data_IF_531182164222
#
_entry.id   IF_531182164222
#
_cell.length_a   1.000
_cell.length_b   1.000
_cell.length_c   1.000
_cell.angle_alpha   90.00
_cell.angle_beta   90.00
_cell.angle_gamma   90.00
#
_symmetry.space_group_name_H-M   'P 1'
#
loop_
_entity.id
_entity.type
_entity.pdbx_description
1 polymer ?
#
# COMPACT_ATOMS: atom_id res chain seq x y z
N UNK A 1 19.81 -7.59 1.43
CA UNK A 1 19.83 -6.84 0.35
C UNK A 1 20.74 -5.49 0.25
N UNK A 2 21.65 -5.10 -0.82
CA UNK A 2 22.54 -4.45 -1.16
C UNK A 2 21.83 -3.10 -0.95
N UNK A 3 22.96 -2.26 -1.25
CA UNK A 3 22.69 -0.65 -1.41
C UNK A 3 22.84 -0.62 -2.93
N UNK A 4 22.81 -1.48 -3.73
CA UNK A 4 22.95 -1.53 -5.25
C UNK A 4 20.77 -1.72 -5.46
N UNK A 5 20.42 -2.79 -4.47
CA UNK A 5 19.31 -3.71 -4.65
C UNK A 5 17.98 -1.99 -4.15
N UNK A 6 18.51 -1.36 -2.97
CA UNK A 6 17.76 -0.17 -2.45
C UNK A 6 17.74 0.67 -3.62
N UNK A 7 18.54 1.11 -4.00
CA UNK A 7 18.67 2.53 -5.10
C UNK A 7 18.06 1.83 -6.49
N UNK A 8 17.80 0.99 -6.82
CA UNK A 8 16.94 0.33 -7.90
C UNK A 8 15.60 0.31 -7.64
N UNK A 9 15.09 0.00 -6.46
CA UNK A 9 14.05 -0.08 -6.06
C UNK A 9 13.11 1.16 -6.02
N UNK A 10 13.96 2.05 -5.64
CA UNK A 10 14.29 3.66 -5.35
C UNK A 10 13.18 4.26 -6.69
N UNK A 11 14.55 3.75 -7.75
CA UNK A 11 14.77 4.63 -9.21
C UNK A 11 13.12 3.42 -9.85
N UNK A 12 12.94 2.49 -9.63
CA UNK A 12 11.69 1.90 -9.85
C UNK A 12 10.11 2.91 -9.29
N UNK A 13 10.27 2.92 -8.06
CA UNK A 13 9.36 4.01 -7.75
C UNK A 13 9.04 5.27 -8.28
N UNK A 14 10.50 5.74 -8.50
CA UNK A 14 10.45 7.29 -9.07
C UNK A 14 10.04 6.96 -10.82
N UNK A 15 10.33 6.07 -11.54
CA UNK A 15 9.76 6.64 -12.72
C UNK A 15 8.54 5.54 -12.76
N UNK A 16 7.56 5.17 -11.92
CA UNK A 16 6.13 4.82 -12.17
C UNK A 16 5.67 5.80 -11.43
N UNK A 17 6.24 6.90 -10.33
CA UNK A 17 5.49 8.36 -10.42
C UNK A 17 5.78 9.05 -11.46
N UNK A 18 6.71 9.68 -12.25
CA UNK A 18 7.03 10.00 -13.49
C UNK A 18 5.82 9.85 -14.60
N UNK A 19 5.80 8.65 -14.52
CA UNK A 19 4.30 7.91 -15.50
C UNK A 19 3.50 8.52 -15.06
N UNK A 20 3.19 8.14 -13.61
CA UNK A 20 1.65 8.91 -13.13
C UNK A 20 1.77 10.60 -13.78
N UNK A 21 2.26 11.28 -13.38
CA UNK A 21 2.85 13.02 -13.56
C UNK A 21 2.43 12.99 -14.96
N UNK A 22 2.99 11.86 -15.97
CA UNK A 22 2.81 12.44 -17.45
C UNK A 22 1.65 12.00 -17.86
N UNK A 23 0.62 11.47 -16.86
CA UNK A 23 -0.77 11.37 -17.28
C UNK A 23 -1.14 9.71 -18.10
N UNK A 24 -0.01 8.41 -17.69
CA UNK A 24 -0.52 7.05 -17.36
C UNK A 24 -1.10 6.81 -16.64
N UNK A 25 -2.63 6.20 -16.70
CA UNK A 25 -3.34 5.78 -15.98
C UNK A 25 -2.78 4.61 -14.74
N UNK A 26 -3.33 4.77 -13.55
CA UNK A 26 -2.44 4.86 -12.00
C UNK A 26 -2.68 3.34 -12.45
N UNK A 27 -4.41 2.81 -13.10
CA UNK A 27 -4.73 1.06 -13.37
C UNK A 27 -4.13 0.51 -13.94
N UNK A 28 -2.75 1.12 -15.24
CA UNK A 28 -1.98 0.58 -15.81
C UNK A 28 -0.40 0.62 -15.39
N UNK A 29 -0.38 0.95 -14.00
CA UNK A 29 1.10 1.15 -13.48
C UNK A 29 0.82 0.50 -12.14
N UNK A 30 1.86 -1.15 -12.44
CA UNK A 30 1.81 -2.05 -11.76
C UNK A 30 2.99 -2.15 -10.87
N UNK A 31 3.24 -2.22 -9.88
CA UNK A 31 4.21 -2.36 -8.35
C UNK A 31 4.48 -3.71 -7.79
N UNK A 32 6.00 -4.12 -7.80
CA UNK A 32 6.28 -5.23 -6.53
C UNK A 32 5.83 -5.11 -5.17
N UNK A 33 5.86 -6.18 -4.97
CA UNK A 33 5.42 -5.91 -3.00
C UNK A 33 6.91 -5.25 -2.50
N UNK A 34 8.20 -4.83 -2.91
CA UNK A 34 8.82 -4.47 -2.69
C UNK A 34 9.48 -2.78 -2.98
N UNK A 35 8.33 -2.86 -3.92
CA UNK A 35 8.84 -1.21 -4.08
C UNK A 35 6.85 -0.54 -3.03
N UNK A 36 6.01 -0.92 -3.30
CA UNK A 36 5.22 -0.55 -2.39
C UNK A 36 5.41 -0.53 -1.00
N UNK A 37 6.09 -1.92 -0.79
CA UNK A 37 6.33 -1.58 1.13
C UNK A 37 8.06 -1.76 0.77
N UNK A 38 8.23 -0.83 2.36
CA UNK A 38 7.47 0.37 3.07
C UNK A 38 7.09 1.53 2.27
N UNK A 39 7.41 1.85 1.28
CA UNK A 39 7.80 3.30 0.44
C UNK A 39 6.42 3.88 0.49
N UNK A 40 5.28 2.98 -0.40
CA UNK A 40 4.16 3.88 -0.27
C UNK A 40 3.38 3.18 1.16
N UNK A 41 3.38 1.98 1.14
CA UNK A 41 2.64 1.62 2.08
C UNK A 41 3.32 1.23 3.64
N UNK A 42 3.15 1.98 5.12
CA UNK A 42 3.92 1.69 6.40
C UNK A 42 4.29 0.67 6.54
N UNK A 43 4.56 -0.75 6.16
CA UNK A 43 4.36 -1.99 6.45
C UNK A 43 5.38 -2.36 5.70
N UNK A 44 6.08 -3.64 6.55
CA UNK A 44 7.11 -5.10 5.69
C UNK A 44 6.83 -5.05 4.68
N UNK A 45 7.36 -6.20 3.58
CA UNK A 45 6.88 -6.59 2.62
C UNK A 45 6.59 -8.34 3.06
N UNK A 46 7.27 -8.74 4.36
CA UNK A 46 6.49 -9.92 4.99
C UNK A 46 5.06 -9.41 5.78
N UNK A 47 5.02 -8.63 6.06
CA UNK A 47 3.49 -8.51 6.82
C UNK A 47 2.79 -8.10 5.84
N UNK A 48 3.05 -7.25 4.49
CA UNK A 48 2.30 -7.27 3.52
C UNK A 48 1.73 -8.99 2.90
N UNK A 49 2.81 -9.89 2.94
CA UNK A 49 2.08 -11.16 2.34
C UNK A 49 1.37 -11.87 3.64
N UNK A 50 1.30 -11.66 4.75
CA UNK A 50 1.19 -12.12 5.78
C UNK A 50 -0.89 -11.28 5.51
N UNK A 51 -1.05 -10.25 5.10
CA UNK A 51 -2.64 -9.48 5.26
C UNK A 51 -3.12 -10.29 3.97
N UNK A 52 -2.21 -10.68 3.07
CA UNK A 52 -2.65 -11.26 1.73
C UNK A 52 -3.55 -12.63 2.25
N UNK A 53 -2.87 -13.45 2.89
CA UNK A 53 -3.71 -14.74 3.83
C UNK A 53 -4.72 -14.09 4.23
N UNK A 54 -4.47 -13.44 5.32
CA UNK A 54 -5.70 -12.92 6.16
C UNK A 54 -6.86 -12.26 5.46
N UNK A 55 -6.22 -11.26 4.74
CA UNK A 55 -7.22 -10.47 4.26
C UNK A 55 -7.36 -8.78 5.00
N UNK A 56 -6.00 -9.03 5.78
CA UNK A 56 -5.81 -7.47 6.76
C UNK A 56 -4.65 -7.44 7.17
N UNK A 57 -4.50 -5.94 6.76
CA UNK A 57 -3.38 -4.85 6.78
C UNK A 57 -3.92 -4.14 7.48
N UNK A 58 -2.95 -3.62 8.79
CA UNK A 58 -3.11 -2.59 9.55
C UNK A 58 -4.52 -2.11 10.54
N UNK A 59 -4.90 -3.30 10.65
CA UNK A 59 -6.35 -3.46 11.17
C UNK A 59 -7.71 -3.25 10.28
N UNK A 60 -7.44 -3.13 8.78
CA UNK A 60 -8.57 -3.46 8.09
C UNK A 60 -8.15 -3.83 6.98
N UNK A 61 -8.83 -4.16 5.72
CA UNK A 61 -9.15 -4.92 4.53
C UNK A 61 -8.06 -4.39 3.83
N UNK A 62 -6.98 -4.97 3.18
CA UNK A 62 -5.55 -4.90 2.77
C UNK A 62 -6.02 -4.54 1.31
N UNK A 63 -5.03 -3.99 0.87
CA UNK A 63 -5.37 -3.67 -0.97
C UNK A 63 -5.59 -4.54 -1.89
N UNK A 64 -6.28 -3.68 -3.03
CA UNK A 64 -6.29 -5.29 -3.94
C UNK A 64 -5.01 -5.40 -4.46
N UNK A 65 -4.74 -6.56 -4.95
CA UNK A 65 -3.20 -6.97 -5.82
C UNK A 65 -3.57 -7.44 -7.11
N UNK A 66 -3.05 -7.75 -8.00
CA UNK A 66 -2.96 -8.90 -8.78
C UNK A 66 -2.22 -9.97 -8.78
N UNK A 67 -2.63 -10.91 -9.06
CA UNK A 67 -1.59 -12.05 -8.84
C UNK A 67 -1.38 -12.83 -10.47
N UNK A 68 -0.29 -13.26 -10.60
CA UNK A 68 -0.20 -14.27 -11.52
C UNK A 68 0.82 -15.03 -11.25
N UNK A 69 0.27 -16.05 -11.28
CA UNK A 69 1.60 -17.40 -10.66
C UNK A 69 2.28 -16.87 -9.34
N UNK A 70 3.16 -16.95 -9.25
CA UNK A 70 3.98 -16.93 -8.11
C UNK A 70 3.83 -14.76 -7.78
N UNK A 71 4.22 -14.52 -8.64
CA UNK A 71 4.32 -12.65 -8.92
C UNK A 71 2.60 -11.85 -8.19
N UNK A 72 2.96 -11.01 -7.28
CA UNK A 72 1.77 -10.31 -6.69
C UNK A 72 2.43 -8.92 -7.05
N UNK A 73 1.69 -8.01 -7.51
CA UNK A 73 1.49 -6.63 -8.09
C UNK A 73 0.80 -6.39 -7.63
N UNK A 74 0.72 -5.02 -7.63
CA UNK A 74 -0.20 -3.64 -6.14
C UNK A 74 -0.71 -2.40 -7.75
N UNK A 75 -1.77 -2.38 -8.50
CA UNK A 75 -1.67 -1.19 -9.06
C UNK A 75 -1.77 -0.25 -8.66
N UNK A 76 -1.49 1.08 -8.88
CA UNK A 76 -0.67 2.35 -8.53
C UNK A 76 -2.07 2.99 -7.49
N UNK A 77 -3.20 2.78 -8.82
CA UNK A 77 -4.95 3.15 -8.65
C UNK A 77 -5.18 2.64 -7.15
N UNK A 78 -5.27 0.95 -7.40
CA UNK A 78 -5.67 0.32 -5.47
C UNK A 78 -4.58 0.91 -5.12
N UNK A 79 -3.48 1.02 -4.50
CA UNK A 79 -2.25 1.18 -4.08
C UNK A 79 -3.24 2.96 -3.33
N UNK A 80 -3.71 4.11 -4.00
CA UNK A 80 -3.84 4.88 -3.52
C UNK A 80 -5.69 5.11 -3.35
N UNK A 81 -6.33 4.42 -3.76
CA UNK A 81 -7.46 3.62 -2.95
C UNK A 81 -7.57 3.87 -1.89
N UNK A 82 -6.71 2.51 -1.67
CA UNK A 82 -6.67 2.47 0.11
C UNK A 82 -5.87 3.29 0.59
N UNK A 83 -4.85 4.04 0.61
CA UNK A 83 -4.49 5.25 1.44
C UNK A 83 -5.41 6.68 1.42
N UNK A 84 -6.12 6.45 0.25
CA UNK A 84 -7.50 7.42 0.79
C UNK A 84 -8.70 7.52 1.68
N UNK A 85 -9.16 5.64 1.47
CA UNK A 85 -10.08 5.32 1.92
C UNK A 85 -9.68 5.34 3.87
N UNK A 86 -8.42 5.60 4.19
CA UNK A 86 -8.24 5.98 5.73
C UNK A 86 -8.92 7.15 6.35
N UNK A 87 -9.27 6.97 7.56
CA UNK A 87 -9.63 8.15 8.30
C UNK A 87 -8.69 8.75 8.66
N UNK A 88 -8.63 10.41 8.54
CA UNK A 88 -7.27 10.88 9.57
C UNK A 88 -7.86 11.47 10.48
N UNK A 89 -7.47 11.83 11.61
CA UNK A 89 -7.69 11.81 12.73
C UNK A 89 -6.40 13.08 13.53
N UNK A 90 -6.79 14.26 14.12
CA UNK A 90 -6.34 15.68 14.56
C UNK A 90 -5.17 14.40 15.86
N UNK A 91 -5.69 13.47 16.41
CA UNK A 91 -4.91 12.83 17.54
C UNK A 91 -4.97 11.24 17.84
N UNK A 92 -4.24 10.88 18.40
CA UNK A 92 -4.94 9.51 18.91
C UNK A 92 -5.76 9.23 19.90
N UNK A 93 -6.19 10.00 20.96
CA UNK A 93 -7.29 10.56 21.29
C UNK A 93 -8.74 10.20 20.34
N UNK A 94 -8.54 10.88 20.05
CA UNK A 94 -9.92 11.05 18.78
C UNK A 94 -9.68 9.90 17.86
N UNK A 95 -9.16 9.02 17.80
CA UNK A 95 -9.00 7.87 17.02
C UNK A 95 -9.86 6.71 17.71
N UNK A 96 -9.37 6.80 19.06
CA UNK A 96 -9.75 5.95 20.33
C UNK A 96 -11.21 5.87 20.45
N UNK A 97 -11.51 7.39 20.57
CA UNK A 97 -13.09 7.47 20.58
C UNK A 97 -13.96 7.10 19.59
N UNK A 98 -13.45 7.38 18.07
CA UNK A 98 -14.43 6.91 17.22
C UNK A 98 -14.55 5.77 16.95
N UNK A 99 -13.43 4.71 17.48
CA UNK A 99 -13.13 3.64 17.46
C UNK A 99 -14.29 2.70 18.52
N UNK A 100 -14.26 3.51 19.73
CA UNK A 100 -15.10 2.77 21.19
C UNK A 100 -16.55 2.76 20.34
N UNK A 101 -16.92 4.41 19.63
CA UNK A 101 -18.29 4.77 19.30
C UNK A 101 -18.80 3.75 18.44
N UNK A 102 -18.36 3.21 17.47
CA UNK A 102 -17.87 1.85 16.46
C UNK A 102 -18.76 0.87 16.74
N UNK A 103 -18.43 0.39 17.53
CA UNK A 103 -18.91 -0.77 18.71
C UNK A 103 -19.99 -0.68 19.39
N UNK A 104 -20.46 0.36 19.83
CA UNK A 104 -21.37 0.62 20.58
C UNK A 104 -22.56 1.00 19.92
N UNK A 105 -23.11 1.36 18.53
CA UNK A 105 -23.78 1.08 17.80
C UNK A 105 -24.28 -0.22 17.12
#
# INVERSE_FOLDING_TARGET
MSINDQRDIDKELADALARAKAGVDLAMIELPDIVVFPRLIPAMPATARKARSTGILLGRPGPLFVKRGHHVRYRLSDVYAWLESSESYSSTAEASMRSATSIAS
#
